data_IF_442144218556
#
_entry.id   IF_442144218556
#
_cell.length_a   1.000
_cell.length_b   1.000
_cell.length_c   1.000
_cell.angle_alpha   90.00
_cell.angle_beta   90.00
_cell.angle_gamma   90.00
#
_symmetry.space_group_name_H-M   'P 1'
#
loop_
_entity.id
_entity.type
_entity.pdbx_description
1 polymer ?
#
# COMPACT_ATOMS: atom_id res chain seq x y z
N UNK A 1 -21.59 -25.36 25.84
CA UNK A 1 -20.78 -24.29 26.76
C UNK A 1 -19.49 -25.19 27.09
N UNK A 2 -17.99 -24.65 26.62
CA UNK A 2 -17.00 -24.92 26.55
C UNK A 2 -16.45 -24.99 28.68
N UNK A 3 -16.07 -25.87 28.95
CA UNK A 3 -16.07 -25.55 30.75
C UNK A 3 -14.70 -24.79 30.77
N UNK A 4 -14.71 -23.90 32.02
CA UNK A 4 -13.95 -22.72 32.12
C UNK A 4 -13.24 -22.72 33.27
N UNK A 5 -11.87 -23.39 33.26
CA UNK A 5 -11.04 -24.16 34.44
C UNK A 5 -10.58 -22.76 35.17
N UNK A 6 -10.52 -22.88 36.16
CA UNK A 6 -9.76 -21.74 37.15
C UNK A 6 -8.07 -21.81 36.72
N UNK A 7 -7.86 -20.33 36.82
CA UNK A 7 -6.56 -20.22 36.53
C UNK A 7 -6.03 -19.52 37.57
N UNK A 8 -4.72 -20.04 38.28
CA UNK A 8 -3.45 -19.04 39.23
C UNK A 8 -3.04 -17.53 38.72
N UNK A 9 -3.32 -17.02 39.51
CA UNK A 9 -2.88 -15.47 39.70
C UNK A 9 -1.31 -15.41 40.76
N UNK A 10 -0.20 -15.37 40.12
CA UNK A 10 1.27 -15.39 40.69
C UNK A 10 1.52 -13.80 41.17
N UNK A 11 2.05 -13.83 42.37
CA UNK A 11 3.04 -12.98 42.77
C UNK A 11 3.99 -12.25 42.13
N UNK A 12 3.84 -10.76 41.90
CA UNK A 12 4.81 -10.14 40.97
C UNK A 12 6.60 -10.35 41.50
N UNK A 13 6.77 -10.82 43.03
CA UNK A 13 8.01 -10.11 43.70
C UNK A 13 8.52 -11.95 43.99
N UNK A 14 7.76 -13.21 43.87
CA UNK A 14 7.92 -14.75 44.76
C UNK A 14 6.94 -15.56 43.32
N UNK A 15 7.86 -16.67 43.52
CA UNK A 15 7.17 -17.98 42.59
C UNK A 15 5.56 -18.54 43.16
N UNK A 16 4.79 -17.46 43.79
CA UNK A 16 3.54 -18.18 44.81
C UNK A 16 2.38 -17.29 44.21
N UNK A 17 1.47 -18.53 44.41
CA UNK A 17 0.11 -17.67 44.04
C UNK A 17 -0.54 -17.52 44.92
N UNK A 18 -1.57 -16.12 44.98
CA UNK A 18 -1.67 -15.13 45.38
C UNK A 18 -3.25 -15.27 45.09
N UNK A 19 -3.30 -15.88 44.11
CA UNK A 19 -4.70 -16.22 44.02
C UNK A 19 -5.85 -17.12 42.40
N UNK A 20 -6.82 -17.24 42.78
CA UNK A 20 -7.52 -17.60 41.66
C UNK A 20 -8.29 -16.91 40.81
N UNK A 21 -8.82 -17.10 40.17
CA UNK A 21 -9.96 -16.53 38.72
C UNK A 21 -10.45 -17.44 37.46
N UNK A 22 -11.15 -17.60 37.57
CA UNK A 22 -12.03 -18.04 36.23
C UNK A 22 -11.66 -17.66 35.33
N UNK A 23 -10.99 -18.68 33.84
CA UNK A 23 -10.59 -18.89 32.77
C UNK A 23 -11.60 -17.36 32.12
N UNK A 24 -11.26 -16.13 31.19
CA UNK A 24 -12.32 -15.63 30.56
C UNK A 24 -13.33 -16.46 30.05
N UNK A 25 -14.39 -15.66 29.00
CA UNK A 25 -15.12 -16.64 27.97
C UNK A 25 -14.26 -16.44 26.33
N UNK A 26 -13.33 -15.44 26.24
CA UNK A 26 -12.82 -14.92 25.35
C UNK A 26 -11.88 -15.67 24.69
N UNK A 27 -10.91 -16.73 26.18
CA UNK A 27 -10.04 -18.00 25.68
C UNK A 27 -11.13 -19.00 24.88
N UNK A 28 -12.03 -18.84 25.22
CA UNK A 28 -12.56 -20.01 24.15
C UNK A 28 -13.48 -19.87 23.02
N UNK A 29 -13.29 -18.64 22.75
CA UNK A 29 -13.66 -18.12 21.27
C UNK A 29 -12.88 -18.96 20.17
N UNK A 30 -13.66 -19.22 19.30
CA UNK A 30 -13.38 -20.06 18.04
C UNK A 30 -12.35 -19.02 16.80
N UNK A 31 -10.97 -19.84 17.07
CA UNK A 31 -10.32 -19.09 16.09
C UNK A 31 -10.31 -19.31 14.90
N UNK A 32 -10.70 -18.30 14.36
CA UNK A 32 -11.11 -18.03 12.89
C UNK A 32 -9.96 -17.26 12.19
N UNK A 33 -9.03 -18.00 11.81
CA UNK A 33 -7.87 -17.48 11.00
C UNK A 33 -8.06 -16.40 9.93
N UNK A 34 -9.10 -16.86 9.27
CA UNK A 34 -9.86 -16.37 7.88
C UNK A 34 -9.83 -14.81 8.25
N UNK A 35 -11.40 -14.53 9.80
CA UNK A 35 -11.63 -13.26 9.60
C UNK A 35 -10.20 -12.71 10.63
N UNK A 36 -9.67 -13.11 10.73
CA UNK A 36 -8.12 -12.73 11.60
C UNK A 36 -7.37 -11.53 10.09
N UNK A 37 -7.02 -12.40 9.32
CA UNK A 37 -6.44 -12.20 8.02
C UNK A 37 -7.19 -11.28 7.35
N UNK A 38 -8.13 -11.33 7.53
CA UNK A 38 -9.41 -10.47 6.54
C UNK A 38 -9.32 -9.02 7.21
N UNK A 39 -9.31 -8.73 8.58
CA UNK A 39 -10.07 -7.66 9.61
C UNK A 39 -8.04 -7.01 9.53
N UNK A 40 -7.44 -8.00 9.47
CA UNK A 40 -5.96 -7.14 9.88
C UNK A 40 -5.50 -6.63 8.38
N UNK A 41 -5.89 -7.28 7.11
CA UNK A 41 -5.21 -6.87 5.84
C UNK A 41 -5.77 -5.27 5.35
N UNK A 42 -7.21 -5.06 6.00
CA UNK A 42 -8.22 -4.02 5.58
C UNK A 42 -7.66 -2.90 6.69
N UNK A 43 -7.43 -3.39 8.14
CA UNK A 43 -7.31 -2.49 9.02
C UNK A 43 -5.71 -1.34 8.61
N UNK A 44 -4.33 -2.62 8.58
CA UNK A 44 -3.37 -1.71 7.80
C UNK A 44 -3.12 -1.30 6.39
N UNK A 45 -4.64 -1.12 5.44
CA UNK A 45 -4.39 -0.54 4.44
C UNK A 45 -4.52 1.07 4.65
N UNK A 46 -5.61 1.07 5.73
CA UNK A 46 -6.44 2.04 6.80
C UNK A 46 -4.61 3.39 6.72
N UNK A 47 -3.84 2.74 7.10
CA UNK A 47 -2.85 3.88 7.45
C UNK A 47 -1.58 4.76 6.93
N UNK A 48 -1.60 3.73 5.50
CA UNK A 48 -0.86 4.30 4.29
C UNK A 48 -1.14 5.65 3.61
N UNK A 49 -0.63 6.37 3.38
CA UNK A 49 -0.11 7.33 3.29
C UNK A 49 -0.17 7.70 1.66
N UNK A 50 -1.48 8.77 1.33
CA UNK A 50 -1.34 8.75 -0.29
C UNK A 50 -0.27 8.94 -1.09
N UNK A 51 0.11 8.59 -2.07
CA UNK A 51 1.17 8.76 -2.90
C UNK A 51 0.68 9.08 -4.58
N UNK A 52 1.46 9.98 -5.46
CA UNK A 52 1.32 10.00 -6.79
C UNK A 52 2.63 10.77 -7.43
N UNK A 53 2.20 10.61 -8.68
CA UNK A 53 3.08 11.05 -9.78
C UNK A 53 2.71 12.90 -10.18
N UNK A 54 3.61 13.71 -10.25
CA UNK A 54 3.10 15.32 -10.56
C UNK A 54 2.06 14.82 -11.68
N UNK A 55 0.80 15.31 -11.91
CA UNK A 55 -0.01 15.70 -12.92
C UNK A 55 0.58 15.66 -14.09
N UNK A 56 1.46 17.20 -14.33
CA UNK A 56 1.86 17.18 -15.15
C UNK A 56 3.30 16.88 -15.50
N UNK A 57 3.94 15.52 -14.99
CA UNK A 57 4.78 15.10 -15.44
C UNK A 57 5.35 14.63 -17.09
N UNK A 58 5.86 14.70 -17.23
CA UNK A 58 6.49 14.39 -18.98
C UNK A 58 5.61 15.51 -19.67
N UNK A 59 4.50 16.19 -19.23
CA UNK A 59 3.72 17.15 -19.92
C UNK A 59 3.90 18.51 -20.50
N UNK A 60 5.12 18.71 -19.53
CA UNK A 60 5.69 20.50 -19.97
C UNK A 60 6.36 20.65 -20.74
N UNK A 61 5.97 20.39 -22.37
CA UNK A 61 6.54 20.66 -23.41
C UNK A 61 4.99 21.12 -24.49
N UNK A 62 5.63 21.84 -25.41
CA UNK A 62 4.81 21.91 -26.78
C UNK A 62 5.34 21.07 -27.87
N UNK A 63 4.70 20.04 -27.75
CA UNK A 63 4.94 19.03 -29.00
C UNK A 63 3.64 18.47 -29.80
N UNK A 64 3.87 18.51 -31.07
CA UNK A 64 2.82 17.95 -31.94
C UNK A 64 3.70 16.88 -32.92
N UNK A 65 2.40 16.12 -33.68
CA UNK A 65 3.05 14.95 -34.49
C UNK A 65 3.64 15.61 -35.84
N UNK A 66 4.48 15.56 -36.56
CA UNK A 66 4.95 15.72 -37.79
C UNK A 66 4.64 15.23 -38.67
N UNK A 67 3.59 13.98 -38.62
CA UNK A 67 3.17 13.61 -39.93
C UNK A 67 3.59 12.66 -40.34
N UNK A 68 3.21 12.18 -41.33
CA UNK A 68 3.88 11.51 -42.41
C UNK A 68 4.97 12.14 -42.98
N UNK A 69 5.54 11.13 -44.13
CA UNK A 69 6.52 12.37 -45.07
C UNK A 69 8.20 12.54 -44.93
N UNK A 70 8.98 12.26 -43.67
CA UNK A 70 9.71 12.50 -42.77
C UNK A 70 10.80 11.30 -42.65
N UNK A 71 10.24 10.52 -43.41
CA UNK A 71 11.61 9.43 -42.29
C UNK A 71 11.44 8.97 -40.90
N UNK A 72 10.42 9.49 -40.07
CA UNK A 72 10.39 9.29 -39.02
C UNK A 72 9.19 8.71 -37.85
N UNK A 73 9.34 7.93 -37.02
CA UNK A 73 7.70 7.59 -36.30
C UNK A 73 6.72 8.87 -35.86
N UNK A 74 5.60 8.71 -35.77
CA UNK A 74 4.62 9.65 -35.64
C UNK A 74 4.09 9.96 -34.30
N UNK A 75 5.64 9.95 -33.51
CA UNK A 75 4.88 10.66 -32.69
C UNK A 75 5.14 12.16 -32.23
N UNK A 76 4.91 12.42 -30.91
CA UNK A 76 4.55 14.06 -31.01
C UNK A 76 5.86 14.68 -30.26
N UNK A 77 6.68 15.20 -31.21
CA UNK A 77 7.97 15.62 -30.96
C UNK A 77 7.69 17.59 -30.79
N UNK A 78 9.28 17.62 -29.72
CA UNK A 78 9.02 19.24 -29.09
C UNK A 78 9.15 19.91 -30.08
N UNK A 79 8.83 21.17 -29.82
CA UNK A 79 8.94 22.15 -31.06
C UNK A 79 9.99 23.11 -30.77
N UNK A 80 10.46 23.65 -31.90
CA UNK A 80 11.67 24.63 -31.47
C UNK A 80 13.01 24.01 -32.07
N UNK A 81 13.88 24.73 -32.25
CA UNK A 81 15.34 24.55 -32.50
C UNK A 81 16.14 25.19 -31.61
N UNK A 82 17.77 24.96 -32.09
CA UNK A 82 18.73 25.26 -31.02
C UNK A 82 18.98 24.56 -30.11
N UNK A 83 17.98 23.71 -29.84
CA UNK A 83 18.94 22.61 -28.45
C UNK A 83 18.91 21.33 -28.74
N UNK A 84 19.76 20.33 -28.03
CA UNK A 84 19.84 19.03 -28.27
C UNK A 84 18.39 18.05 -28.20
N UNK A 85 17.46 18.88 -27.71
CA UNK A 85 15.92 17.89 -27.79
C UNK A 85 14.90 18.83 -28.45
N UNK A 86 15.61 19.83 -29.13
CA UNK A 86 14.34 20.16 -30.22
C UNK A 86 14.11 18.74 -31.19
N UNK A 87 12.92 18.28 -31.76
CA UNK A 87 12.55 17.53 -32.56
C UNK A 87 12.79 16.10 -31.81
N UNK A 88 13.19 15.88 -30.49
CA UNK A 88 12.52 14.32 -29.76
C UNK A 88 11.52 14.24 -29.47
N UNK A 89 11.17 13.25 -29.22
CA UNK A 89 9.78 12.36 -28.97
C UNK A 89 9.26 12.57 -27.60
N UNK A 90 8.09 12.99 -27.92
CA UNK A 90 7.38 13.36 -26.06
C UNK A 90 6.36 12.51 -25.69
N UNK A 91 5.54 12.87 -24.59
CA UNK A 91 4.16 12.13 -24.20
C UNK A 91 3.96 10.62 -24.02
N UNK A 92 5.04 10.21 -24.66
CA UNK A 92 4.70 8.95 -24.91
C UNK A 92 5.15 8.20 -23.29
N UNK A 93 4.36 6.88 -23.37
CA UNK A 93 4.73 5.61 -21.99
C UNK A 93 5.88 4.60 -22.51
N UNK A 94 6.52 4.49 -23.81
CA UNK A 94 6.97 3.66 -24.57
C UNK A 94 8.65 3.76 -23.93
#
# INVERSE_FOLDING_TARGET
MSARPSVSVYSASSDSVVGTCPLPAVFTAPIRNDIVKFVHTNMAKNSRQAYAVNRLSGMNHSAHSWGTGRAVARIPRISGGGTSTSGAGAFGNM
#
